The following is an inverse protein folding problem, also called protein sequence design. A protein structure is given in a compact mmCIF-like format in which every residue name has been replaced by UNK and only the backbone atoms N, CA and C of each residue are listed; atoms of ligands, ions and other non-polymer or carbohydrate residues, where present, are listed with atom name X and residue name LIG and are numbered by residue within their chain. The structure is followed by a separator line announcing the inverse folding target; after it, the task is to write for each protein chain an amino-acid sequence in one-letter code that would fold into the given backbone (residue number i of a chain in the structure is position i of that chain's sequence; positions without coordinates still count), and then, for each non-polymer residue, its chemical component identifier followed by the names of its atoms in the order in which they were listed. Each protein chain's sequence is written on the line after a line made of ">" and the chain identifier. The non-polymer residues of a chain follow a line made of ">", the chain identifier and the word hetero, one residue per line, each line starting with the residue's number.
data_IF_768154000733
#
_entry.id   IF_768154000733
#
_cell.length_a   1.000
_cell.length_b   1.000
_cell.length_c   1.000
_cell.angle_alpha   90.00
_cell.angle_beta   90.00
_cell.angle_gamma   90.00
#
_symmetry.space_group_name_H-M   'P 1'
#
loop_
_entity.id
_entity.type
_entity.pdbx_description
1 polymer ?
#
# COMPACT_ATOMS: atom_id res chain seq x y z
N UNK A 1 -1.28 13.68 12.85
CA UNK A 1 -2.29 13.71 11.72
C UNK A 1 -3.21 12.92 11.59
N UNK A 2 -4.34 12.13 12.03
CA UNK A 2 -5.15 11.31 12.52
C UNK A 2 -6.36 10.97 11.30
N UNK A 3 -6.13 9.78 10.65
CA UNK A 3 -6.70 9.72 9.35
C UNK A 3 -8.07 9.03 10.35
N UNK A 4 -9.43 9.56 9.56
CA UNK A 4 -10.37 9.31 10.07
C UNK A 4 -11.73 8.35 9.08
N UNK A 5 -11.16 8.05 7.85
CA UNK A 5 -12.21 7.39 6.74
C UNK A 5 -10.80 7.17 6.12
N UNK A 6 -10.85 5.67 5.92
CA UNK A 6 -10.40 5.03 4.63
C UNK A 6 -11.39 4.07 3.35
N UNK A 7 -10.82 4.43 2.43
CA UNK A 7 -11.73 3.81 1.11
C UNK A 7 -10.76 2.76 0.63
N UNK A 8 -10.64 1.92 0.03
CA UNK A 8 -9.81 0.84 -0.64
C UNK A 8 -11.26 0.77 -1.42
N UNK A 9 -9.98 0.45 -2.75
CA UNK A 9 -10.85 0.60 -4.03
C UNK A 9 -9.68 -0.61 -5.10
N UNK A 10 -9.99 -1.62 -5.30
CA UNK A 10 -8.96 -2.03 -5.99
C UNK A 10 -9.40 -1.89 -8.00
N UNK A 11 -8.28 -1.10 -8.49
CA UNK A 11 -8.53 -0.49 -9.47
C UNK A 11 -7.87 -1.39 -10.91
N UNK A 12 -6.58 -2.49 -11.03
CA UNK A 12 -6.46 -2.99 -11.87
C UNK A 12 -6.03 -4.45 -11.12
N UNK A 13 -6.09 -5.65 -11.56
CA UNK A 13 -5.95 -6.72 -11.57
C UNK A 13 -4.55 -6.80 -13.11
N UNK A 14 -3.39 -7.05 -12.30
CA UNK A 14 -2.42 -7.69 -12.96
C UNK A 14 -2.72 -9.30 -12.93
N UNK A 15 -2.15 -9.29 -14.16
CA UNK A 15 -2.34 -11.08 -14.58
C UNK A 15 -1.47 -12.23 -13.40
N UNK A 16 -2.87 -12.21 -12.44
CA UNK A 16 -2.77 -13.91 -11.07
C UNK A 16 -3.02 -12.65 -10.03
N UNK A 17 -2.85 -13.83 -9.00
CA UNK A 17 -3.28 -13.36 -7.51
C UNK A 17 -2.45 -12.46 -7.10
N UNK A 18 -1.21 -12.04 -7.72
CA UNK A 18 -0.07 -12.07 -6.98
C UNK A 18 0.45 -10.12 -7.25
N UNK A 19 -0.38 -9.97 -8.17
CA UNK A 19 -0.10 -8.44 -8.54
C UNK A 19 -1.26 -7.79 -8.62
N UNK A 20 -1.56 -6.86 -7.59
CA UNK A 20 -3.03 -6.28 -7.87
C UNK A 20 -2.59 -4.64 -7.56
N UNK A 21 -3.41 -3.46 -8.05
CA UNK A 21 -3.37 -2.40 -7.60
C UNK A 21 -4.42 -1.49 -7.08
N UNK A 22 -4.57 -1.21 -5.91
CA UNK A 22 -5.17 -0.41 -5.19
C UNK A 22 -5.07 1.01 -5.32
N UNK A 23 -6.35 1.78 -5.53
CA UNK A 23 -6.24 3.24 -4.67
C UNK A 23 -6.87 3.42 -3.27
N UNK A 24 -6.23 3.60 -2.46
CA UNK A 24 -6.55 4.12 -1.13
C UNK A 24 -6.81 5.51 -1.05
N UNK A 25 -7.78 5.51 -0.91
CA UNK A 25 -8.66 6.89 -0.74
C UNK A 25 -8.37 7.54 0.93
N UNK A 26 -8.06 8.52 1.33
CA UNK A 26 -8.05 8.66 2.85
C UNK A 26 -8.74 10.21 3.18
N UNK A 27 -9.36 10.62 4.26
CA UNK A 27 -9.60 11.73 4.82
C UNK A 27 -9.09 11.86 6.17
N UNK A 28 -7.89 13.00 6.52
CA UNK A 28 -7.09 13.50 7.57
C UNK A 28 -7.83 14.82 7.78
N UNK A 29 -7.78 15.16 8.88
CA UNK A 29 -8.13 16.28 9.41
C UNK A 29 -8.15 17.81 8.99
N UNK A 30 -7.31 17.30 7.53
CA UNK A 30 -6.94 18.62 6.65
C UNK A 30 -7.70 18.45 5.57
N UNK A 31 -7.47 17.57 4.56
CA UNK A 31 -7.84 17.40 3.72
C UNK A 31 -8.04 16.21 3.07
N UNK A 32 -8.88 15.48 1.68
CA UNK A 32 -9.44 14.70 1.18
C UNK A 32 -7.60 14.27 0.44
N UNK A 33 -6.99 13.05 0.82
CA UNK A 33 -5.96 12.88 -0.15
C UNK A 33 -6.30 11.18 -0.41
N UNK A 34 -5.45 11.06 -1.86
CA UNK A 34 -5.35 9.45 -2.40
C UNK A 34 -4.24 8.94 -2.77
N UNK A 35 -3.87 8.19 -2.10
CA UNK A 35 -2.68 6.99 -2.34
C UNK A 35 -2.77 5.86 -3.34
N UNK A 36 -2.10 6.03 -4.49
CA UNK A 36 -2.32 4.96 -5.68
C UNK A 36 -1.24 4.00 -5.23
N UNK A 37 -1.16 2.90 -4.43
CA UNK A 37 -0.34 1.71 -4.17
C UNK A 37 -0.71 -0.20 -5.32
N UNK A 38 0.50 -0.58 -5.77
CA UNK A 38 0.67 -1.44 -6.34
C UNK A 38 0.65 -2.54 -5.31
N UNK A 39 0.16 -3.43 -5.07
CA UNK A 39 0.35 -4.83 -4.14
C UNK A 39 0.71 -5.77 -4.76
N UNK A 40 1.81 -6.31 -3.79
CA UNK A 40 2.50 -7.25 -4.52
C UNK A 40 2.71 -8.83 -3.96
N UNK A 41 2.46 -9.65 -4.33
CA UNK A 41 3.06 -11.27 -3.08
C UNK A 41 3.85 -11.96 -3.66
N UNK A 42 5.09 -11.85 -3.28
CA UNK A 42 6.75 -12.07 -3.68
C UNK A 42 6.87 -13.49 -2.49
N UNK A 43 7.23 -14.51 -2.89
CA UNK A 43 7.64 -15.52 -2.15
C UNK A 43 9.08 -15.46 -1.97
N UNK A 44 9.51 -15.64 -0.55
CA UNK A 44 10.70 -15.45 -0.56
C UNK A 44 11.21 -16.95 0.42
N UNK A 45 12.63 -16.98 0.72
CA UNK A 45 13.11 -18.35 1.56
C UNK A 45 12.65 -18.20 2.50
N UNK A 46 11.95 -16.97 3.17
CA UNK A 46 11.58 -16.81 4.67
C UNK A 46 9.99 -16.84 4.77
N UNK A 47 9.45 -16.96 3.59
CA UNK A 47 7.94 -17.05 3.42
C UNK A 47 7.51 -16.12 2.58
N UNK A 48 5.96 -15.80 2.33
CA UNK A 48 5.15 -14.77 1.94
C UNK A 48 5.36 -13.32 1.98
N UNK A 49 6.35 -12.31 1.28
CA UNK A 49 6.41 -11.09 1.73
C UNK A 49 5.36 -10.52 0.84
N UNK A 50 4.64 -9.51 1.44
CA UNK A 50 3.68 -8.20 1.02
C UNK A 50 4.63 -6.92 0.43
N UNK A 51 4.36 -6.61 -0.27
CA UNK A 51 5.14 -5.41 -0.72
C UNK A 51 4.00 -4.64 -1.43
N UNK A 52 4.65 -3.45 -1.06
CA UNK A 52 3.58 -2.49 -1.16
C UNK A 52 4.20 -1.20 -2.14
N UNK A 53 3.71 -0.46 -3.03
CA UNK A 53 4.52 0.43 -4.32
C UNK A 53 3.75 1.34 -4.44
N UNK A 54 3.99 2.52 -3.70
CA UNK A 54 3.10 4.00 -3.69
C UNK A 54 3.85 4.27 -4.63
N UNK A 55 2.47 4.74 -5.68
CA UNK A 55 2.60 5.52 -7.26
C UNK A 55 2.76 6.61 -7.08
N UNK A 56 2.40 7.49 -5.97
CA UNK A 56 1.89 9.23 -5.54
C UNK A 56 2.97 10.09 -6.68
N UNK A 57 2.53 10.86 -7.51
CA UNK A 57 3.46 11.70 -8.44
C UNK A 57 4.22 12.66 -7.42
N UNK A 58 3.33 13.33 -6.39
CA UNK A 58 3.83 14.48 -5.43
C UNK A 58 4.49 13.89 -4.51
N UNK A 59 4.76 12.76 -4.15
CA UNK A 59 5.73 11.98 -3.10
C UNK A 59 6.61 12.50 -2.71
N UNK A 60 7.73 13.00 -3.46
CA UNK A 60 8.43 13.85 -3.17
C UNK A 60 8.43 15.29 -2.65
N UNK A 61 7.07 15.59 -2.67
CA UNK A 61 6.56 17.30 -1.91
C UNK A 61 6.84 17.13 -0.58
N UNK A 62 5.98 15.75 -0.77
CA UNK A 62 5.27 15.54 0.32
C UNK A 62 5.88 14.39 1.45
N UNK A 63 6.85 13.87 1.35
CA UNK A 63 7.51 12.86 1.78
C UNK A 63 7.03 12.47 3.21
N UNK A 64 7.28 13.77 3.87
CA UNK A 64 7.38 13.26 5.34
C UNK A 64 5.83 13.19 5.86
N UNK A 65 4.84 13.88 5.28
CA UNK A 65 3.36 13.57 5.85
C UNK A 65 2.99 12.24 5.12
N UNK A 66 3.27 11.68 3.56
CA UNK A 66 2.73 10.21 3.45
C UNK A 66 3.20 9.37 4.26
N UNK A 67 5.12 8.95 4.20
CA UNK A 67 5.23 8.05 5.58
C UNK A 67 4.81 7.95 6.76
N UNK A 68 4.02 8.87 7.17
CA UNK A 68 3.18 9.07 8.59
C UNK A 68 2.12 8.33 7.83
N UNK A 69 1.53 8.91 7.04
CA UNK A 69 0.02 8.36 6.94
C UNK A 69 -0.44 6.85 6.61
N UNK A 70 1.11 6.99 5.32
CA UNK A 70 0.81 5.42 4.76
C UNK A 70 2.03 3.92 5.98
N UNK A 71 2.14 4.35 7.20
CA UNK A 71 2.29 3.53 8.16
C UNK A 71 0.52 2.95 9.05
N UNK A 72 -0.14 4.21 9.30
CA UNK A 72 -1.30 3.99 9.50
C UNK A 72 -2.24 3.24 8.58
N UNK A 73 -2.23 4.00 7.67
CA UNK A 73 -3.28 3.45 6.19
C UNK A 73 -3.24 1.68 6.04
N UNK A 74 -1.13 0.98 6.21
CA UNK A 74 -1.31 -0.12 6.16
C UNK A 74 -1.55 -0.79 7.18
N UNK A 75 -1.35 -0.57 8.76
CA UNK A 75 -1.90 -0.75 9.55
C UNK A 75 -3.52 -1.47 9.75
N UNK A 76 -4.26 -0.35 8.92
CA UNK A 76 -5.90 -0.56 9.26
C UNK A 76 -6.34 -1.57 7.71
N UNK A 77 -5.44 -1.56 6.43
CA UNK A 77 -5.67 -2.63 5.42
C UNK A 77 -4.88 -3.70 5.07
N UNK A 78 -4.34 -3.70 6.80
CA UNK A 78 -3.05 -5.72 6.49
C UNK A 78 -4.46 -6.53 6.66
N UNK A 79 -5.64 -6.05 8.29
CA UNK A 79 -6.96 -7.28 8.37
C UNK A 79 -7.60 -7.23 7.32
N UNK A 80 -8.12 -6.39 6.01
CA UNK A 80 -8.60 -6.38 4.91
C UNK A 80 -8.27 -7.43 3.84
N UNK A 81 -6.90 -7.06 3.95
CA UNK A 81 -5.98 -8.15 2.86
C UNK A 81 -5.94 -9.78 3.34
N UNK A 82 -5.55 -9.75 4.74
CA UNK A 82 -5.43 -11.23 5.32
C UNK A 82 -6.90 -12.07 4.91
N UNK A 83 -8.10 -10.95 5.52
CA UNK A 83 -9.06 -11.71 5.21
C UNK A 83 -9.19 -12.31 3.74
N UNK A 84 -9.01 -10.98 2.73
CA UNK A 84 -9.22 -11.18 1.16
C UNK A 84 -8.36 -12.22 0.47
N UNK A 85 -6.94 -12.83 0.91
CA UNK A 85 -6.37 -13.36 0.55
C UNK A 85 -5.88 -14.96 1.08
N UNK A 86 -6.66 -14.75 2.83
CA UNK A 86 -6.83 -16.42 3.20
C UNK A 86 -5.84 -16.62 3.55
N UNK A 87 -4.46 -15.72 3.79
CA UNK A 87 -2.95 -16.03 4.08
C UNK A 87 -2.53 -14.07 5.19
N UNK A 88 -1.58 -14.49 6.31
CA UNK A 88 -0.67 -13.95 6.69
C UNK A 88 0.96 -13.53 6.24
N UNK A 89 0.89 -12.32 5.81
CA UNK A 89 2.65 -12.17 5.14
C UNK A 89 3.28 -12.41 6.54
N UNK A 90 4.64 -13.03 6.23
CA UNK A 90 5.66 -13.04 7.61
C UNK A 90 6.39 -11.52 7.25
N UNK A 91 6.49 -10.97 5.71
CA UNK A 91 7.16 -9.89 5.98
C UNK A 91 6.13 -8.42 5.04
N UNK A 92 6.41 -7.22 5.53
CA UNK A 92 6.10 -6.30 4.97
C UNK A 92 6.48 -5.70 4.69
N UNK A 93 6.81 -5.03 3.32
CA UNK A 93 7.64 -4.19 2.88
C UNK A 93 6.88 -2.57 2.11
N UNK A 94 7.24 -1.47 2.51
CA UNK A 94 6.90 -0.31 1.40
C UNK A 94 7.80 0.22 1.08
N UNK A 95 7.66 0.16 -0.43
CA UNK A 95 8.81 1.08 -1.38
C UNK A 95 7.82 2.31 -1.91
N UNK A 96 8.44 3.18 -2.56
CA UNK A 96 7.80 4.57 -3.54
C UNK A 96 8.87 3.52 -4.97
N UNK A 97 7.71 4.18 -5.90
CA UNK A 97 8.22 3.37 -7.24
C UNK A 97 9.67 4.22 -7.57
N UNK A 98 9.60 5.05 -7.03
CA UNK A 98 11.09 6.07 -7.71
C UNK A 98 12.16 5.28 -7.03
N UNK A 99 12.00 4.31 -5.94
CA UNK A 99 13.24 3.55 -5.04
C UNK A 99 13.17 2.02 -5.71
N UNK A 100 12.62 1.20 -6.52
CA UNK A 100 12.53 0.61 -6.82
C UNK A 100 13.31 0.55 -8.23
N UNK A 101 14.46 0.10 -8.04
CA UNK A 101 15.84 -0.17 -8.82
C UNK A 101 15.26 -1.55 -9.44
N UNK A 102 14.70 -1.15 -11.12
CA UNK A 102 14.57 -2.28 -11.82
C UNK A 102 15.58 -2.47 -11.92
N UNK A 103 16.43 -3.90 -11.54
CA UNK A 103 17.50 -4.75 -11.90
C UNK A 103 16.96 -5.65 -12.67
#
# INVERSE_FOLDING_TARGET
>A
MAIRKLKIIETETGNGINNKIFSIRYFDDLFFNEIKVSFQVVRTSEGRMWTFIVENEDFFQRKLQYIQSLKSIFQMILPTLIDKYNFSPQIVTIHHKSNILII
#
